data_IF_354436811950
#
_entry.id   IF_354436811950
#
_cell.length_a   1.000
_cell.length_b   1.000
_cell.length_c   1.000
_cell.angle_alpha   90.00
_cell.angle_beta   90.00
_cell.angle_gamma   90.00
#
_symmetry.space_group_name_H-M   'P 1'
#
loop_
_entity.id
_entity.type
_entity.pdbx_description
1 polymer ?
#
# COMPACT_ATOMS: atom_id res chain seq x y z
N UNK A 1 -0.46 -3.71 13.39
CA UNK A 1 -1.51 -3.11 12.44
C UNK A 1 -1.08 -2.27 11.01
N UNK A 2 0.12 -1.84 11.25
CA UNK A 2 0.60 -0.79 10.20
C UNK A 2 1.34 -1.78 8.83
N UNK A 3 1.55 -2.85 8.82
CA UNK A 3 2.17 -4.00 8.29
C UNK A 3 1.11 -4.61 7.31
N UNK A 4 -0.25 -4.50 7.42
CA UNK A 4 -1.59 -4.73 6.33
C UNK A 4 -1.06 -3.80 5.64
N UNK A 5 -1.11 -2.21 6.06
CA UNK A 5 -1.13 -1.29 4.21
C UNK A 5 0.49 -1.75 3.57
N UNK A 6 1.31 -2.29 4.41
CA UNK A 6 2.48 -2.89 3.73
C UNK A 6 2.47 -4.30 2.57
N UNK A 7 1.10 -4.85 2.95
CA UNK A 7 0.68 -6.20 2.25
C UNK A 7 -0.83 -6.03 2.03
N UNK A 8 -0.93 -4.83 1.52
CA UNK A 8 -1.84 -4.22 0.48
C UNK A 8 -1.36 -4.55 -0.87
N UNK A 9 -2.46 -4.55 -2.01
CA UNK A 9 -1.80 -4.39 -3.13
C UNK A 9 -0.67 -5.71 -3.48
N UNK A 10 -0.87 -7.23 -2.98
CA UNK A 10 -0.09 -7.75 -3.14
C UNK A 10 1.19 -7.68 -2.95
N UNK A 11 1.46 -6.42 -1.88
CA UNK A 11 2.98 -6.61 -1.16
C UNK A 11 3.81 -5.08 -2.32
N UNK A 12 2.41 -4.85 -3.46
CA UNK A 12 3.59 -4.16 -4.65
C UNK A 12 3.24 -2.68 -4.07
N UNK A 13 4.58 -2.15 -4.45
CA UNK A 13 4.11 -0.18 -4.51
C UNK A 13 2.82 0.31 -5.82
N UNK A 14 2.15 0.94 -4.79
CA UNK A 14 0.64 1.59 -5.48
C UNK A 14 1.16 2.44 -6.93
N UNK A 15 2.41 2.97 -6.71
CA UNK A 15 3.16 4.22 -7.77
C UNK A 15 3.41 3.17 -8.68
N UNK A 16 4.64 2.10 -8.52
CA UNK A 16 4.66 1.11 -9.85
C UNK A 16 5.15 0.16 -9.99
N UNK A 17 4.27 -0.49 -9.11
CA UNK A 17 4.10 -2.01 -9.01
C UNK A 17 5.21 -3.13 -8.82
N UNK A 18 6.36 -2.35 -8.35
CA UNK A 18 7.46 -2.95 -7.99
C UNK A 18 7.13 -3.62 -5.91
N UNK A 19 8.01 -3.60 -5.38
CA UNK A 19 8.01 -4.36 -4.04
C UNK A 19 7.59 -2.99 -3.16
N UNK A 20 6.93 -3.33 -2.35
CA UNK A 20 6.62 -2.34 -1.12
C UNK A 20 7.40 -2.49 0.15
N UNK A 21 8.04 -1.37 0.47
CA UNK A 21 8.97 -1.35 1.49
C UNK A 21 9.08 -0.01 2.48
N UNK A 22 7.73 0.68 2.11
CA UNK A 22 7.63 1.82 3.10
C UNK A 22 5.79 1.99 3.09
N UNK A 23 5.53 2.67 4.26
CA UNK A 23 4.30 3.47 3.90
C UNK A 23 4.36 5.01 3.12
N UNK A 24 3.55 4.90 2.66
CA UNK A 24 3.16 6.95 1.79
C UNK A 24 1.85 7.41 2.40
N UNK A 25 1.72 8.61 2.54
CA UNK A 25 0.47 9.52 3.04
C UNK A 25 -0.16 9.53 1.76
N UNK A 26 -0.90 9.26 1.22
CA UNK A 26 -1.90 9.70 0.07
C UNK A 26 -1.77 11.50 0.11
N UNK A 27 -2.45 11.84 0.72
CA UNK A 27 -2.37 13.17 1.16
C UNK A 27 -1.01 13.44 1.84
N UNK A 28 -0.34 14.66 1.53
CA UNK A 28 0.76 14.85 2.35
C UNK A 28 0.79 15.08 3.57
N UNK A 29 1.40 14.94 4.51
CA UNK A 29 1.21 15.38 6.00
C UNK A 29 1.61 17.18 6.10
N UNK A 30 2.45 17.55 5.00
CA UNK A 30 2.23 19.07 5.17
C UNK A 30 1.18 19.70 4.80
N UNK A 31 0.08 18.92 4.23
CA UNK A 31 -0.87 19.40 3.73
C UNK A 31 -2.36 18.90 4.53
N UNK A 32 -1.90 18.28 5.68
CA UNK A 32 -2.76 18.07 6.88
C UNK A 32 -3.38 16.83 6.61
N UNK A 33 -2.48 15.89 6.08
CA UNK A 33 -3.23 14.54 5.65
C UNK A 33 -2.74 13.99 7.03
N UNK A 34 -3.84 12.60 7.45
CA UNK A 34 -3.10 11.91 8.69
C UNK A 34 -2.65 11.14 8.54
N UNK A 35 -2.15 10.45 9.69
CA UNK A 35 -1.10 9.36 9.86
C UNK A 35 -2.02 8.27 9.94
N UNK A 36 -3.14 8.04 9.59
CA UNK A 36 -3.66 6.65 9.85
C UNK A 36 -4.26 5.80 8.55
N UNK A 37 -4.66 4.58 8.59
CA UNK A 37 -4.76 3.59 7.73
C UNK A 37 -5.45 4.08 6.70
N UNK A 38 -6.47 5.15 6.82
CA UNK A 38 -7.69 5.70 5.60
C UNK A 38 -6.67 6.41 4.75
N UNK A 39 -5.64 7.11 5.09
CA UNK A 39 -4.32 7.57 4.42
C UNK A 39 -2.76 7.22 4.23
N UNK A 40 -3.16 5.65 4.65
CA UNK A 40 -1.19 5.27 4.09
C UNK A 40 -1.37 4.31 2.90
N UNK A 41 -0.83 4.48 1.88
CA UNK A 41 -0.83 3.32 0.79
C UNK A 41 1.04 2.21 0.89
N UNK A 42 1.25 0.93 0.69
CA UNK A 42 2.07 0.69 0.34
C UNK A 42 3.02 1.24 -0.83
N UNK A 43 4.32 1.85 -1.00
CA UNK A 43 5.38 2.26 -1.69
C UNK A 43 6.39 1.69 -1.52
N UNK A 44 7.30 1.84 -2.57
CA UNK A 44 8.58 1.56 -2.32
C UNK A 44 9.62 2.61 -1.60
N UNK A 45 10.46 2.89 -1.20
CA UNK A 45 11.63 3.93 -0.85
C UNK A 45 11.66 4.98 -1.89
N UNK A 46 11.84 4.79 -3.37
CA UNK A 46 11.98 5.34 -4.32
C UNK A 46 10.97 6.48 -4.70
N UNK A 47 9.79 5.60 -5.62
CA UNK A 47 8.42 6.68 -5.35
C UNK A 47 8.13 6.97 -4.25
N UNK A 48 7.99 6.65 -3.15
CA UNK A 48 8.24 7.86 -2.04
C UNK A 48 8.88 8.88 -1.86
N UNK A 49 10.14 8.52 -1.80
CA UNK A 49 10.98 9.55 -1.61
C UNK A 49 10.72 10.80 -3.04
N UNK A 50 10.11 10.27 -3.93
CA UNK A 50 10.26 11.32 -5.43
C UNK A 50 8.64 11.69 -5.42
N UNK A 51 7.73 11.26 -4.60
CA UNK A 51 6.31 12.19 -3.92
C UNK A 51 6.92 13.15 -2.74
N UNK A 52 7.73 13.05 -2.06
CA UNK A 52 7.82 13.61 -0.87
C UNK A 52 6.06 14.42 -0.65
N UNK A 53 6.34 15.53 -0.58
CA UNK A 53 5.03 16.44 -0.13
C UNK A 53 4.82 17.02 -1.17
N UNK A 54 4.32 16.39 -2.61
CA UNK A 54 3.19 16.21 -3.95
C UNK A 54 2.04 15.40 -3.76
N UNK A 55 0.73 15.46 -4.32
CA UNK A 55 0.14 14.54 -4.43
C UNK A 55 0.31 13.17 -5.06
N UNK A 56 -0.10 12.41 -5.53
CA UNK A 56 -0.18 11.58 -6.30
C UNK A 56 0.04 11.94 -7.85
N UNK A 57 -1.41 12.86 -8.01
CA UNK A 57 -1.25 13.04 -9.40
C UNK A 57 0.18 14.49 -9.59
N UNK A 58 0.46 14.94 -9.19
CA UNK A 58 1.50 15.50 -8.89
C UNK A 58 2.81 14.97 -9.40
N UNK A 59 2.92 13.80 -8.53
CA UNK A 59 3.88 12.93 -9.56
C UNK A 59 4.01 12.11 -10.11
N UNK A 60 2.27 11.71 -10.85
CA UNK A 60 2.10 11.49 -11.73
C UNK A 60 2.98 12.04 -12.83
N UNK A 61 1.99 13.45 -12.75
CA UNK A 61 2.05 14.31 -14.01
C UNK A 61 3.67 14.45 -14.12
N UNK A 62 4.96 14.78 -12.82
CA UNK A 62 5.85 14.84 -13.06
C UNK A 62 6.68 13.85 -13.35
N UNK A 63 6.51 12.66 -13.15
CA UNK A 63 7.24 11.70 -14.30
C UNK A 63 6.73 11.94 -15.34
N UNK A 64 5.56 12.01 -16.05
CA UNK A 64 5.29 12.06 -17.36
C UNK A 64 6.22 13.05 -18.55
N UNK A 65 6.42 14.22 -17.17
CA UNK A 65 6.68 15.31 -18.16
C UNK A 65 8.35 15.16 -18.14
N UNK A 66 9.17 14.77 -17.24
CA UNK A 66 10.07 13.64 -17.24
C UNK A 66 10.35 13.51 -18.09
N UNK A 67 9.69 12.05 -18.68
CA UNK A 67 9.76 11.42 -19.98
C UNK A 67 9.84 12.21 -21.03
N UNK A 68 8.84 13.20 -21.10
CA UNK A 68 8.85 13.62 -22.31
C UNK A 68 9.41 15.24 -22.52
N UNK A 69 10.47 15.44 -21.63
CA UNK A 69 10.80 16.66 -21.40
C UNK A 69 12.41 17.13 -21.33
N UNK A 70 12.93 17.20 -22.18
CA UNK A 70 14.73 17.49 -21.59
C UNK A 70 14.57 18.59 -20.77
N UNK A 71 15.78 18.09 -20.15
CA UNK A 71 16.57 19.32 -18.85
C UNK A 71 16.76 21.01 -19.76
N UNK A 72 16.80 21.14 -20.93
CA UNK A 72 16.25 22.67 -21.92
C UNK A 72 15.38 23.59 -21.94
N UNK A 73 14.26 22.70 -21.27
CA UNK A 73 12.85 23.53 -21.52
C UNK A 73 11.67 22.79 -23.26
N UNK A 74 12.71 21.89 -23.94
CA UNK A 74 12.47 21.37 -24.97
C UNK A 74 11.60 19.84 -24.90
N UNK A 75 10.56 19.63 -25.26
CA UNK A 75 10.46 18.36 -25.89
C UNK A 75 10.73 17.20 -26.34
N UNK A 76 11.10 16.25 -25.94
CA UNK A 76 12.31 15.67 -26.29
C UNK A 76 11.41 14.65 -27.99
N UNK A 77 10.58 14.56 -27.67
CA UNK A 77 9.66 13.71 -28.90
C UNK A 77 9.00 14.08 -30.09
N UNK A 78 9.03 13.93 -31.34
CA UNK A 78 8.32 14.27 -32.34
C UNK A 78 6.72 14.44 -31.89
N UNK A 79 6.22 13.29 -31.27
CA UNK A 79 5.05 13.02 -30.97
C UNK A 79 4.35 14.46 -30.09
N UNK A 80 4.80 15.29 -29.73
CA UNK A 80 4.61 16.22 -28.83
C UNK A 80 4.65 17.59 -29.41
N UNK A 81 4.87 17.66 -30.80
CA UNK A 81 4.94 18.93 -31.38
C UNK A 81 3.76 19.14 -32.55
N UNK A 82 3.01 20.74 -32.02
CA UNK A 82 2.18 21.40 -31.96
C UNK A 82 1.00 21.21 -31.54
N UNK A 83 1.17 20.13 -29.95
CA UNK A 83 0.25 20.26 -28.90
C UNK A 83 0.29 21.74 -28.12
N UNK A 84 -0.64 21.69 -27.90
CA UNK A 84 -1.18 23.18 -26.74
C UNK A 84 -0.90 22.35 -25.41
N UNK A 85 -0.66 23.31 -24.39
CA UNK A 85 -0.24 22.73 -23.05
C UNK A 85 -1.71 22.05 -22.20
N UNK A 86 -3.13 22.43 -23.01
CA UNK A 86 -3.92 21.75 -22.46
C UNK A 86 -4.15 20.41 -22.97
N UNK A 87 -4.05 20.18 -24.22
CA UNK A 87 -3.77 19.06 -25.33
C UNK A 87 -2.76 17.52 -24.43
N UNK A 88 -2.26 18.34 -23.39
CA UNK A 88 -0.60 17.84 -23.26
C UNK A 88 -1.21 17.23 -21.11
N UNK A 89 -1.85 18.63 -21.30
CA UNK A 89 -2.63 17.73 -19.95
C UNK A 89 -3.31 17.23 -19.68
N UNK A 90 -4.47 17.11 -20.74
CA UNK A 90 -5.70 16.00 -21.58
C UNK A 90 -4.94 14.64 -21.77
N UNK A 91 -3.85 14.65 -22.53
CA UNK A 91 -2.90 13.57 -22.82
C UNK A 91 -2.52 12.63 -21.70
N UNK A 92 -2.26 13.01 -19.93
CA UNK A 92 -1.87 12.44 -19.08
C UNK A 92 -3.24 12.33 -18.06
N UNK A 93 -4.01 13.00 -18.40
CA UNK A 93 -5.11 13.14 -17.91
C UNK A 93 -5.63 11.42 -17.14
N UNK A 94 -6.25 10.65 -18.40
CA UNK A 94 -6.42 9.19 -18.07
C UNK A 94 -5.61 8.42 -17.17
N UNK A 95 -4.24 8.97 -16.87
CA UNK A 95 -3.32 7.94 -16.71
C UNK A 95 -3.24 8.53 -15.10
N UNK A 96 -3.50 9.66 -14.77
CA UNK A 96 -3.98 10.45 -13.36
C UNK A 96 -5.29 9.69 -13.04
N UNK A 97 -6.31 9.58 -13.75
CA UNK A 97 -7.50 9.40 -13.06
C UNK A 97 -7.07 7.33 -12.70
N UNK A 98 -6.52 6.89 -13.77
CA UNK A 98 -6.30 5.30 -13.44
C UNK A 98 -5.27 5.21 -12.36
N UNK A 99 -4.21 6.04 -11.95
CA UNK A 99 -3.35 6.11 -10.43
C UNK A 99 -4.49 6.87 -9.48
N UNK A 100 -5.52 7.64 -9.61
CA UNK A 100 -6.23 7.58 -8.27
C UNK A 100 -7.15 6.35 -8.22
N UNK A 101 -8.15 5.62 -9.42
CA UNK A 101 -8.61 5.05 -9.07
C UNK A 101 -7.91 3.14 -8.53
N UNK A 102 -6.70 3.23 -8.87
CA UNK A 102 -5.78 2.40 -8.45
C UNK A 102 -5.73 2.73 -6.40
N UNK A 103 -5.51 3.93 -6.51
CA UNK A 103 -5.33 3.81 -4.78
C UNK A 103 -6.44 4.24 -4.49
N UNK A 104 -7.83 4.16 -4.53
CA UNK A 104 -9.06 3.77 -4.11
C UNK A 104 -9.46 2.51 -3.64
N UNK A 105 -8.88 1.81 -4.87
CA UNK A 105 -9.16 -0.02 -4.47
C UNK A 105 -7.94 -0.77 -3.49
N UNK A 106 -6.91 0.22 -3.48
CA UNK A 106 -6.17 -0.32 -2.13
C UNK A 106 -6.31 0.19 -0.97
N UNK A 107 -6.73 1.39 -1.11
CA UNK A 107 -7.74 1.87 -0.15
C UNK A 107 -9.11 1.23 0.90
N UNK A 108 -9.43 0.64 -0.28
CA UNK A 108 -10.65 -0.44 0.04
C UNK A 108 -10.45 -1.72 0.75
N UNK A 109 -9.29 -1.98 0.36
CA UNK A 109 -8.21 -3.24 0.73
C UNK A 109 -8.13 -3.08 2.15
N UNK A 110 -7.19 -1.77 2.00
CA UNK A 110 -7.06 -1.67 3.84
C UNK A 110 -8.41 -1.65 4.55
N UNK A 111 -8.86 -0.88 4.26
CA UNK A 111 -10.22 -0.76 4.88
C UNK A 111 -10.89 -2.00 5.10
N UNK A 112 -11.19 -2.70 4.19
CA UNK A 112 -11.85 -4.06 4.35
C UNK A 112 -11.41 -4.62 6.24
N UNK A 113 -12.52 -4.90 6.98
CA UNK A 113 -12.16 -5.23 8.42
C UNK A 113 -12.09 -6.49 8.62
N UNK A 114 -12.24 -7.41 7.12
CA UNK A 114 -12.47 -9.10 7.46
C UNK A 114 -11.03 -9.50 6.90
N UNK A 115 -10.27 -8.57 6.25
CA UNK A 115 -8.85 -8.78 5.81
C UNK A 115 -7.62 -8.35 6.74
N UNK A 116 -8.12 -6.97 7.55
CA UNK A 116 -7.16 -6.70 8.64
C UNK A 116 -7.69 -8.23 9.73
N UNK A 117 -8.53 -8.31 9.94
CA UNK A 117 -8.39 -9.53 11.00
C UNK A 117 -7.99 -10.88 10.61
N UNK A 118 -8.08 -10.94 9.73
CA UNK A 118 -7.57 -12.07 9.07
C UNK A 118 -6.21 -11.93 9.07
N UNK A 119 -5.08 -10.79 8.48
CA UNK A 119 -3.42 -10.39 8.85
C UNK A 119 -3.49 -10.25 10.15
N UNK A 120 -4.41 -9.89 11.00
CA UNK A 120 -4.16 -9.56 12.16
C UNK A 120 -3.85 -11.27 12.90
N UNK A 121 -4.77 -12.19 12.70
CA UNK A 121 -4.82 -13.78 12.51
C UNK A 121 -3.53 -14.33 12.19
N UNK A 122 -3.62 -14.06 10.98
CA UNK A 122 -2.39 -14.95 10.21
C UNK A 122 -1.16 -14.54 10.12
N UNK A 123 -1.00 -13.46 10.87
CA UNK A 123 0.52 -13.05 11.03
C UNK A 123 0.19 -12.81 13.07
N UNK A 124 0.55 -13.92 13.40
CA UNK A 124 0.38 -13.99 14.96
C UNK A 124 2.03 -13.55 15.73
N UNK A 125 3.37 -14.04 14.37
CA UNK A 125 4.57 -13.61 14.51
C UNK A 125 5.01 -11.93 14.59
N UNK A 126 4.40 -11.48 14.07
CA UNK A 126 4.57 -10.12 13.59
C UNK A 126 4.04 -9.04 14.56
N UNK A 127 5.03 -8.89 15.24
CA UNK A 127 5.26 -7.70 16.56
C UNK A 127 4.38 -7.48 17.97
N UNK A 128 5.30 -8.34 19.02
CA UNK A 128 5.50 -6.79 19.95
C UNK A 128 7.25 -6.39 20.24
N UNK A 129 7.45 -4.72 19.88
CA UNK A 129 8.47 -4.14 20.08
C UNK A 129 9.06 -4.07 21.51
N UNK A 130 8.99 -5.10 22.67
CA UNK A 130 9.38 -4.95 24.00
C UNK A 130 9.20 -6.00 24.56
N UNK A 131 8.92 -7.23 24.51
CA UNK A 131 8.34 -8.57 25.31
C UNK A 131 8.77 -9.70 24.86
N UNK A 132 9.04 -9.61 23.55
CA UNK A 132 9.67 -10.75 22.73
C UNK A 132 8.52 -12.08 22.77
N UNK A 133 8.86 -12.91 21.82
CA UNK A 133 7.50 -13.80 21.52
C UNK A 133 8.20 -15.52 22.55
N UNK A 134 9.01 -15.29 23.80
CA UNK A 134 9.41 -16.21 24.32
C UNK A 134 8.72 -16.24 25.60
N UNK A 135 8.84 -14.88 26.00
CA UNK A 135 7.69 -14.22 27.01
C UNK A 135 6.30 -15.03 27.36
N UNK A 136 6.14 -14.74 26.01
CA UNK A 136 4.71 -15.20 25.85
C UNK A 136 4.25 -16.44 26.03
N UNK A 137 5.17 -16.95 24.73
CA UNK A 137 5.19 -18.56 24.88
C UNK A 137 5.52 -19.16 26.49
N UNK A 138 5.98 -18.81 27.32
CA UNK A 138 6.39 -19.57 28.94
C UNK A 138 4.91 -19.13 29.27
N UNK A 139 4.68 -17.52 29.47
CA UNK A 139 3.67 -17.26 30.38
C UNK A 139 1.87 -18.14 29.68
N UNK A 140 2.04 -18.58 28.41
CA UNK A 140 0.90 -19.18 27.88
C UNK A 140 1.18 -21.16 27.63
N UNK A 141 2.39 -21.40 28.25
CA UNK A 141 2.94 -22.89 27.74
C UNK A 141 1.78 -23.72 27.63
N UNK A 142 0.94 -23.87 29.14
CA UNK A 142 0.05 -24.47 29.49
C UNK A 142 -0.98 -24.94 28.54
N UNK A 143 -1.65 -23.92 28.25
CA UNK A 143 -2.72 -23.76 27.44
C UNK A 143 -2.38 -24.02 25.86
N UNK A 144 -1.35 -23.54 25.94
CA UNK A 144 -0.91 -24.09 23.58
C UNK A 144 -0.73 -25.73 24.12
N UNK A 145 -0.09 -26.33 25.18
CA UNK A 145 -0.32 -27.45 25.10
C UNK A 145 -1.49 -28.24 25.21
N UNK A 146 -2.61 -27.66 26.09
CA UNK A 146 -3.96 -28.26 26.00
C UNK A 146 -4.36 -28.22 24.52
N UNK A 147 -4.37 -26.56 23.83
CA UNK A 147 -5.01 -26.70 22.33
C UNK A 147 -4.63 -27.89 21.92
N UNK A 148 -2.90 -27.94 21.71
CA UNK A 148 -2.26 -29.03 20.80
C UNK A 148 -2.62 -30.97 21.32
N UNK A 149 -2.98 -31.06 22.62
CA UNK A 149 -3.68 -31.92 22.79
C UNK A 149 -5.09 -32.16 22.29
N UNK A 150 -6.15 -31.23 22.17
CA UNK A 150 -7.48 -31.26 22.06
C UNK A 150 -7.80 -30.86 20.83
N UNK A 151 -7.02 -30.99 19.61
CA UNK A 151 -6.62 -30.47 18.27
C UNK A 151 -7.58 -29.07 18.29
N UNK A 152 -6.48 -28.09 17.71
CA UNK A 152 -6.38 -26.54 18.00
C UNK A 152 -7.87 -26.26 16.80
N UNK A 153 -8.80 -25.48 18.18
CA UNK A 153 -9.84 -24.93 17.30
C UNK A 153 -10.09 -24.23 15.93
N UNK A 154 -10.62 -24.67 15.22
CA UNK A 154 -10.39 -23.70 13.56
C UNK A 154 -11.47 -22.51 14.01
N UNK A 155 -10.98 -21.61 13.84
CA UNK A 155 -11.64 -20.45 14.44
C UNK A 155 -11.45 -19.29 13.02
N UNK A 156 -10.86 -20.07 11.75
CA UNK A 156 -11.37 -19.38 10.54
C UNK A 156 -11.95 -19.16 10.29
N UNK A 157 -12.29 -17.64 9.82
CA UNK A 157 -13.84 -17.19 9.29
C UNK A 157 -14.38 -18.13 8.34
N UNK A 158 -15.60 -18.94 8.64
CA UNK A 158 -16.69 -19.63 8.17
C UNK A 158 -15.99 -19.43 6.34
N UNK A 159 -15.93 -18.21 5.60
CA UNK A 159 -15.88 -18.15 4.27
C UNK A 159 -14.31 -18.64 3.71
N UNK A 160 -12.98 -19.22 4.71
CA UNK A 160 -12.51 -19.61 4.60
C UNK A 160 -11.91 -21.02 4.88
N UNK A 161 -13.35 -21.54 5.74
CA UNK A 161 -13.59 -23.10 5.67
C UNK A 161 -13.96 -24.07 4.59
N UNK A 162 -14.86 -23.21 4.34
CA UNK A 162 -15.66 -23.37 2.52
C UNK A 162 -14.81 -23.89 1.53
N UNK A 163 -13.42 -23.73 1.39
CA UNK A 163 -12.28 -23.74 0.31
C UNK A 163 -11.61 -24.76 0.10
N UNK A 164 -11.55 -25.65 1.76
CA UNK A 164 -10.68 -26.73 1.75
C UNK A 164 -11.40 -27.90 2.09
N UNK A 165 -12.52 -28.15 1.49
CA UNK A 165 -13.72 -29.35 1.33
C UNK A 165 -13.54 -30.08 0.00
#
# INVERSE_FOLDING_TARGET
>A
MWLCVLEANDGCCVYCGGASETMDHVIPFSDGGADDMSNLVPACHRCNRQKGDKTPAELYIGWDLRHRWSGKGTAQKSDTSGLSLRDMYLSIHEGVLGLLDDLDKVAAEIADRRRRDWFLWASPWTYHYDLGINYYRKRFAEEIQKAKAEGWPDNRPESVKKRSA
#
